data_IF_014600122564
#
_entry.id   IF_014600122564
#
_cell.length_a   1.000
_cell.length_b   1.000
_cell.length_c   1.000
_cell.angle_alpha   90.00
_cell.angle_beta   90.00
_cell.angle_gamma   90.00
#
_symmetry.space_group_name_H-M   'P 1'
#
loop_
_entity.id
_entity.type
_entity.pdbx_description
1 polymer ?
#
# COMPACT_ATOMS: atom_id res chain seq x y z
N UNK A 1 -19.84 20.42 -64.62
CA UNK A 1 -18.73 20.82 -63.34
C UNK A 1 -19.47 20.68 -62.12
N UNK A 2 -18.95 19.61 -61.47
CA UNK A 2 -19.08 19.40 -59.81
C UNK A 2 -19.24 18.21 -59.03
N UNK A 3 -17.68 18.16 -58.66
CA UNK A 3 -16.96 16.67 -58.34
C UNK A 3 -16.48 17.12 -57.64
N UNK A 4 -15.59 18.27 -56.82
CA UNK A 4 -14.31 18.17 -56.08
C UNK A 4 -15.15 18.71 -54.26
N UNK A 5 -16.29 18.59 -54.15
CA UNK A 5 -16.53 18.65 -52.56
C UNK A 5 -16.60 18.04 -51.90
N UNK A 6 -16.79 16.50 -52.64
CA UNK A 6 -17.47 14.86 -51.85
C UNK A 6 -15.86 14.44 -51.01
N UNK A 7 -14.50 14.61 -51.76
CA UNK A 7 -13.47 13.98 -51.40
C UNK A 7 -12.84 14.85 -49.51
N UNK A 8 -13.54 16.30 -49.82
CA UNK A 8 -13.32 16.69 -48.25
C UNK A 8 -13.60 16.76 -47.33
N UNK A 9 -15.42 16.57 -47.32
CA UNK A 9 -15.64 15.76 -46.16
C UNK A 9 -15.67 14.38 -45.91
N UNK A 10 -15.02 13.67 -46.69
CA UNK A 10 -14.46 12.31 -46.54
C UNK A 10 -13.08 12.81 -46.17
N UNK A 11 -12.45 13.34 -46.60
CA UNK A 11 -11.00 13.42 -45.25
C UNK A 11 -11.15 13.73 -44.34
N UNK A 12 -12.01 14.79 -43.88
CA UNK A 12 -12.56 15.89 -42.44
C UNK A 12 -12.90 14.69 -41.46
N UNK A 13 -13.80 14.02 -42.25
CA UNK A 13 -14.54 12.56 -41.13
C UNK A 13 -13.43 11.91 -40.75
N UNK A 14 -12.97 11.05 -41.85
CA UNK A 14 -11.50 10.06 -41.25
C UNK A 14 -10.69 11.06 -40.09
N UNK A 15 -10.03 12.43 -40.60
CA UNK A 15 -9.32 13.26 -39.64
C UNK A 15 -9.84 12.82 -38.43
N UNK A 16 -11.99 13.50 -38.22
CA UNK A 16 -11.78 13.70 -36.84
C UNK A 16 -12.40 12.21 -36.42
N UNK A 17 -12.64 11.25 -36.99
CA UNK A 17 -12.62 9.20 -36.87
C UNK A 17 -11.52 9.28 -35.79
N UNK A 18 -10.13 9.33 -36.83
CA UNK A 18 -9.27 9.54 -36.32
C UNK A 18 -8.68 9.86 -34.40
N UNK A 19 -8.67 10.84 -34.39
CA UNK A 19 -8.87 11.67 -33.46
C UNK A 19 -9.40 11.33 -32.30
N UNK A 20 -11.11 11.23 -32.37
CA UNK A 20 -11.74 10.83 -31.39
C UNK A 20 -11.29 9.28 -31.45
N UNK A 21 -10.59 8.27 -31.84
CA UNK A 21 -10.40 6.96 -31.74
C UNK A 21 -8.93 7.15 -31.12
N UNK A 22 -8.06 7.98 -31.28
CA UNK A 22 -7.15 8.28 -30.55
C UNK A 22 -7.22 8.96 -29.11
N UNK A 23 -7.92 9.85 -29.08
CA UNK A 23 -8.24 10.40 -27.61
C UNK A 23 -9.38 9.35 -26.46
N UNK A 24 -10.53 8.46 -27.33
CA UNK A 24 -10.45 7.27 -26.89
C UNK A 24 -9.47 6.46 -26.28
N UNK A 25 -8.76 6.06 -27.15
CA UNK A 25 -7.84 4.64 -26.55
C UNK A 25 -6.81 5.74 -25.57
N UNK A 26 -6.16 6.71 -25.83
CA UNK A 26 -5.61 7.53 -24.35
C UNK A 26 -6.65 6.94 -22.95
N UNK A 27 -7.36 7.93 -23.47
CA UNK A 27 -8.56 7.61 -21.98
C UNK A 27 -8.54 6.44 -21.32
N UNK A 28 -8.68 5.32 -22.15
CA UNK A 28 -8.99 4.05 -21.52
C UNK A 28 -7.71 3.30 -21.19
N UNK A 29 -6.52 3.74 -21.46
CA UNK A 29 -4.92 3.67 -21.20
C UNK A 29 -5.08 4.22 -19.88
N UNK A 30 -5.22 5.74 -19.57
CA UNK A 30 -5.22 6.05 -18.10
C UNK A 30 -6.04 5.73 -17.27
N UNK A 31 -7.44 5.21 -17.94
CA UNK A 31 -8.40 4.56 -16.77
C UNK A 31 -7.32 2.89 -16.54
N UNK A 32 -7.08 2.41 -17.59
CA UNK A 32 -6.62 0.92 -17.14
C UNK A 32 -5.27 0.96 -16.24
N UNK A 33 -4.42 1.91 -16.47
CA UNK A 33 -3.52 2.08 -15.26
C UNK A 33 -3.87 2.72 -14.19
N UNK A 34 -4.89 3.85 -14.01
CA UNK A 34 -5.52 3.56 -12.63
C UNK A 34 -5.85 2.59 -11.90
N UNK A 35 -7.20 1.95 -12.87
CA UNK A 35 -7.33 0.96 -12.39
C UNK A 35 -6.22 -0.42 -11.55
N UNK A 36 -5.53 -0.17 -12.59
CA UNK A 36 -4.23 -1.22 -11.78
C UNK A 36 -3.37 -1.05 -11.06
N UNK A 37 -3.06 0.45 -10.72
CA UNK A 37 -2.30 1.12 -9.48
C UNK A 37 -3.62 1.15 -8.07
N UNK A 38 -4.78 1.11 -8.35
CA UNK A 38 -5.55 0.40 -7.14
C UNK A 38 -5.98 -0.89 -6.96
N UNK A 39 -5.89 -1.56 -7.87
CA UNK A 39 -6.30 -3.30 -7.79
C UNK A 39 -4.95 -4.06 -7.01
N UNK A 40 -3.78 -3.34 -7.62
CA UNK A 40 -2.01 -4.15 -7.83
C UNK A 40 -1.45 -3.43 -7.10
N UNK A 41 -1.76 -2.17 -6.27
CA UNK A 41 -0.64 -1.48 -5.13
C UNK A 41 -1.43 -1.32 -4.63
N UNK A 42 -1.84 0.31 -4.56
CA UNK A 42 -2.77 1.04 -3.13
C UNK A 42 -3.58 0.12 -2.19
N UNK A 43 -4.50 -0.44 -3.22
CA UNK A 43 -5.88 -0.86 -2.46
C UNK A 43 -4.98 -2.54 -1.56
N UNK A 44 -4.47 -2.95 -2.00
CA UNK A 44 -3.24 -4.44 -1.09
C UNK A 44 -2.78 -3.58 -0.31
N UNK A 45 -2.16 -2.51 -0.52
CA UNK A 45 -0.95 -2.29 0.43
C UNK A 45 -1.84 -1.69 1.64
N UNK A 46 -2.67 -0.60 1.19
CA UNK A 46 -3.33 0.07 2.20
C UNK A 46 -4.59 -1.07 2.95
N UNK A 47 -4.48 -1.93 2.93
CA UNK A 47 -5.68 -3.04 3.39
C UNK A 47 -4.46 -3.62 4.33
N UNK A 48 -2.98 -3.96 3.91
CA UNK A 48 -2.05 -4.86 4.59
C UNK A 48 -1.76 -3.53 5.90
N UNK A 49 -1.23 -2.81 5.62
CA UNK A 49 -0.77 -1.64 6.78
C UNK A 49 -1.64 -1.45 7.49
N UNK A 50 -2.45 -1.10 7.14
CA UNK A 50 -3.79 -0.27 8.38
C UNK A 50 -4.15 -2.29 8.79
N UNK A 51 -4.84 -3.36 8.19
CA UNK A 51 -4.23 -4.59 9.79
C UNK A 51 -3.31 -4.41 10.56
N UNK A 52 -1.87 -4.47 9.64
CA UNK A 52 -0.96 -4.42 10.75
C UNK A 52 -0.97 -3.59 11.84
N UNK A 53 -1.35 -2.37 11.89
CA UNK A 53 -1.71 -1.22 12.55
C UNK A 53 -2.56 -1.89 13.75
N UNK A 54 -3.65 -1.92 13.10
CA UNK A 54 -4.76 -2.70 13.91
C UNK A 54 -4.57 -4.06 14.77
N UNK A 55 -4.30 -4.65 14.11
CA UNK A 55 -3.45 -6.07 15.02
C UNK A 55 -2.33 -5.73 15.53
N UNK A 56 -1.80 -4.57 15.41
CA UNK A 56 -0.84 -4.48 16.75
C UNK A 56 -1.25 -3.42 17.48
N UNK A 57 -2.07 -2.55 17.35
CA UNK A 57 -3.32 -1.78 18.15
C UNK A 57 -3.86 -2.95 19.50
N UNK A 58 -4.35 -3.53 19.07
CA UNK A 58 -5.30 -5.05 19.49
C UNK A 58 -4.32 -5.67 20.59
N UNK A 59 -3.25 -5.95 19.68
CA UNK A 59 -1.86 -6.71 21.20
C UNK A 59 -1.63 -6.06 21.90
N UNK A 60 -1.38 -4.93 21.49
CA UNK A 60 -0.58 -4.02 23.06
C UNK A 60 -1.77 -3.41 23.76
N UNK A 61 -3.19 -3.62 23.52
CA UNK A 61 -4.42 -3.35 24.40
C UNK A 61 -4.69 -4.58 25.10
N UNK A 62 -4.59 -5.38 24.28
CA UNK A 62 -4.51 -6.94 25.24
C UNK A 62 -3.72 -7.65 26.25
N UNK A 63 -2.58 -6.99 25.41
CA UNK A 63 -1.31 -7.91 26.38
C UNK A 63 -0.53 -6.62 27.27
N UNK A 64 -0.53 -5.70 27.21
CA UNK A 64 -0.47 -4.68 28.27
C UNK A 64 -1.16 -5.18 29.59
N UNK A 65 -0.02 -4.44 30.40
CA UNK A 65 -0.73 -4.68 31.99
C UNK A 65 -1.85 -3.57 32.00
N UNK A 66 -2.08 -2.66 31.64
CA UNK A 66 -2.88 -1.28 31.61
C UNK A 66 -3.94 -1.00 30.20
N UNK A 67 -3.60 -1.50 29.00
CA UNK A 67 -3.72 -1.32 27.65
C UNK A 67 -2.78 -0.77 27.00
N UNK A 68 -2.02 0.46 27.61
CA UNK A 68 -1.63 1.39 27.07
C UNK A 68 0.33 0.80 26.14
N UNK A 69 0.31 1.48 25.44
CA UNK A 69 1.77 1.14 24.79
C UNK A 69 3.08 1.29 25.69
N UNK A 70 3.02 2.03 26.34
CA UNK A 70 3.70 2.63 27.32
C UNK A 70 4.40 1.43 28.56
N UNK A 71 3.20 0.71 29.07
CA UNK A 71 3.52 -0.11 30.01
C UNK A 71 3.46 -1.77 29.53
N UNK A 72 2.88 -1.84 27.96
CA UNK A 72 3.05 -2.57 26.87
C UNK A 72 4.70 -2.78 26.55
N UNK A 73 5.55 -1.74 26.38
CA UNK A 73 6.95 -1.51 25.74
C UNK A 73 8.00 -1.87 27.07
N UNK A 74 7.23 -1.43 28.41
CA UNK A 74 8.48 -1.59 29.85
C UNK A 74 8.05 -2.98 30.05
N UNK A 75 6.65 -3.94 29.59
CA UNK A 75 6.77 -5.46 30.42
C UNK A 75 7.51 -5.97 29.09
N UNK A 76 7.89 -5.80 28.08
CA UNK A 76 8.58 -6.27 27.06
C UNK A 76 10.34 -6.40 28.00
N UNK A 77 10.45 -5.03 28.09
CA UNK A 77 11.91 -4.68 28.11
C UNK A 77 12.82 -5.43 29.53
N UNK A 78 11.37 -5.44 30.85
CA UNK A 78 11.48 -6.05 31.86
C UNK A 78 11.78 -7.40 31.96
N UNK A 79 10.91 -8.17 31.53
CA UNK A 79 10.76 -9.39 31.30
C UNK A 79 10.82 -10.34 29.45
N UNK A 80 12.07 -10.54 29.29
CA UNK A 80 11.88 -11.16 27.70
C UNK A 80 11.48 -12.69 27.47
N UNK A 81 10.75 -13.26 28.80
CA UNK A 81 10.42 -14.67 28.96
C UNK A 81 9.15 -14.19 28.89
N UNK A 82 8.77 -13.24 29.91
CA UNK A 82 7.09 -13.01 30.49
C UNK A 82 5.86 -13.24 29.66
N UNK A 83 4.69 -13.31 29.99
CA UNK A 83 3.83 -13.62 29.24
C UNK A 83 3.19 -12.37 28.42
N UNK A 84 3.47 -11.10 28.38
CA UNK A 84 3.48 -9.73 27.22
C UNK A 84 4.86 -9.99 26.05
N UNK A 85 5.56 -10.79 26.34
CA UNK A 85 6.69 -11.07 25.33
C UNK A 85 6.90 -12.58 24.48
N UNK A 86 5.90 -13.07 25.54
CA UNK A 86 5.32 -14.48 24.82
C UNK A 86 4.39 -14.27 23.75
N UNK A 87 3.37 -13.48 23.81
CA UNK A 87 2.34 -13.27 23.22
C UNK A 87 2.88 -12.79 21.60
N UNK A 88 4.20 -11.08 22.08
CA UNK A 88 4.59 -10.16 21.27
C UNK A 88 4.98 -11.47 19.87
N UNK A 89 5.77 -12.19 20.32
CA UNK A 89 6.57 -13.28 19.07
C UNK A 89 5.56 -14.00 18.97
N UNK A 90 4.47 -14.25 19.21
CA UNK A 90 3.74 -15.24 19.07
C UNK A 90 2.68 -14.53 18.02
N UNK A 91 2.24 -12.94 18.05
CA UNK A 91 1.93 -12.14 17.46
C UNK A 91 2.68 -11.43 16.43
N UNK A 92 3.78 -10.89 16.57
CA UNK A 92 4.58 -10.99 15.12
C UNK A 92 4.76 -12.29 14.32
N UNK A 93 5.26 -13.46 14.90
CA UNK A 93 5.15 -14.50 14.08
C UNK A 93 4.05 -14.84 13.24
N UNK A 94 2.97 -14.85 13.79
CA UNK A 94 1.28 -15.44 13.52
C UNK A 94 0.58 -14.40 12.20
N UNK A 95 0.96 -12.96 12.58
CA UNK A 95 -0.40 -11.82 12.16
C UNK A 95 0.94 -10.91 11.19
N UNK A 96 1.73 -10.10 12.46
CA UNK A 96 2.39 -8.92 11.91
C UNK A 96 3.35 -9.24 10.69
N UNK A 97 4.02 -9.93 11.01
CA UNK A 97 5.32 -10.51 10.18
C UNK A 97 4.70 -10.75 8.47
N UNK A 98 3.61 -11.65 8.61
CA UNK A 98 3.30 -12.13 7.54
C UNK A 98 2.45 -10.76 6.77
N UNK A 99 1.65 -9.65 7.70
CA UNK A 99 0.84 -8.87 6.64
C UNK A 99 2.42 -7.54 6.21
N UNK A 100 3.10 -7.67 6.99
CA UNK A 100 4.30 -6.76 6.36
C UNK A 100 4.82 -7.59 5.31
N UNK A 101 5.13 -8.22 4.98
CA UNK A 101 5.82 -9.02 4.13
C UNK A 101 5.16 -9.27 2.59
N UNK A 102 3.43 -9.39 3.27
CA UNK A 102 2.73 -9.35 1.71
C UNK A 102 2.64 -7.74 1.07
N UNK A 103 2.79 -6.81 2.47
CA UNK A 103 3.21 -5.17 2.04
C UNK A 103 3.92 -5.20 1.29
N UNK A 104 5.35 -5.66 1.76
CA UNK A 104 6.62 -5.49 1.13
C UNK A 104 7.11 -6.32 -0.44
N UNK A 105 5.85 -7.34 -0.52
CA UNK A 105 5.55 -8.09 -1.76
C UNK A 105 4.87 -7.14 -2.75
N UNK A 106 4.09 -6.17 -2.09
CA UNK A 106 2.97 -5.50 -3.43
C UNK A 106 4.34 -4.11 -3.54
N UNK A 107 4.85 -3.44 -2.19
CA UNK A 107 5.83 -2.57 -2.97
C UNK A 107 7.27 -3.07 -4.04
N UNK A 108 7.68 -4.34 -3.71
CA UNK A 108 8.58 -4.65 -4.91
C UNK A 108 8.25 -5.08 -6.32
N UNK A 109 7.09 -5.64 -6.37
CA UNK A 109 6.54 -6.81 -7.40
C UNK A 109 5.68 -5.33 -8.01
N UNK A 110 5.22 -4.70 -7.66
CA UNK A 110 4.17 -3.84 -8.43
C UNK A 110 5.22 -2.17 -8.40
N UNK A 111 6.13 -2.29 -8.51
CA UNK A 111 6.56 -1.11 -8.11
C UNK A 111 6.76 0.20 -9.30
N UNK A 112 6.28 -0.74 -10.67
CA UNK A 112 5.96 0.18 -12.05
C UNK A 112 4.38 1.05 -11.72
N UNK A 113 3.93 0.33 -10.83
CA UNK A 113 2.20 1.35 -10.43
C UNK A 113 2.67 2.39 -9.46
N UNK A 114 3.40 2.76 -8.97
CA UNK A 114 3.83 3.88 -7.82
C UNK A 114 3.61 4.90 -8.82
N UNK A 115 2.82 5.75 -8.20
CA UNK A 115 2.55 7.46 -8.76
C UNK A 115 4.02 7.91 -8.48
N UNK A 116 4.81 8.68 -9.55
CA UNK A 116 6.30 9.38 -9.19
C UNK A 116 7.20 8.99 -10.00
N UNK A 117 8.27 9.91 -9.25
CA UNK A 117 9.54 9.70 -10.13
C UNK A 117 10.95 9.08 -9.40
N UNK A 118 10.45 8.32 -8.11
CA UNK A 118 11.19 8.32 -7.25
C UNK A 118 10.53 7.43 -6.23
N UNK A 119 11.08 6.56 -5.79
CA UNK A 119 10.29 5.27 -4.32
C UNK A 119 10.20 6.09 -3.30
N UNK A 120 9.33 5.73 -2.65
CA UNK A 120 9.35 6.25 -1.28
C UNK A 120 9.90 5.98 -0.33
N UNK A 121 10.19 6.60 0.80
CA UNK A 121 11.27 6.13 1.52
C UNK A 121 10.60 5.13 2.81
N UNK A 122 9.39 5.72 2.80
CA UNK A 122 8.41 4.70 3.79
C UNK A 122 8.54 3.15 3.08
N UNK A 123 8.53 3.00 1.84
CA UNK A 123 8.43 2.00 1.32
C UNK A 123 9.67 1.04 1.86
N UNK A 124 10.55 1.97 1.51
CA UNK A 124 12.14 0.75 1.61
C UNK A 124 12.25 0.91 3.20
N UNK A 125 12.05 1.46 3.61
CA UNK A 125 11.88 1.43 4.92
C UNK A 125 11.21 -0.15 5.42
N UNK A 126 9.68 0.18 4.86
CA UNK A 126 8.74 -0.90 5.34
C UNK A 126 9.72 -2.47 4.22
N UNK A 127 10.16 -2.34 3.44
CA UNK A 127 10.54 -3.98 2.91
C UNK A 127 12.22 -3.70 3.70
N UNK A 128 13.30 -3.07 4.39
CA UNK A 128 14.04 -3.15 5.20
C UNK A 128 13.90 -3.55 6.54
N UNK A 129 12.58 -2.89 6.93
CA UNK A 129 12.24 -3.93 8.34
C UNK A 129 11.37 -4.70 8.42
N UNK A 130 10.79 -5.74 6.87
CA UNK A 130 10.93 -7.22 7.25
C UNK A 130 11.64 -7.57 7.17
N UNK A 131 12.86 -7.46 6.37
CA UNK A 131 14.01 -8.40 6.10
C UNK A 131 14.98 -8.35 7.52
N UNK A 132 14.91 -6.88 8.26
CA UNK A 132 15.30 -7.42 9.66
C UNK A 132 14.27 -7.87 10.51
N UNK A 133 13.30 -7.89 10.31
CA UNK A 133 12.34 -9.09 11.36
C UNK A 133 12.49 -10.59 10.90
N UNK A 134 12.73 -11.22 9.64
CA UNK A 134 13.18 -12.38 9.67
C UNK A 134 14.49 -13.07 10.03
N UNK A 135 15.23 -11.82 10.02
CA UNK A 135 16.69 -12.08 10.94
C UNK A 135 16.53 -12.38 12.50
N UNK A 136 15.29 -11.52 12.91
CA UNK A 136 14.95 -11.58 14.58
C UNK A 136 13.90 -12.80 14.50
N UNK A 137 13.03 -13.18 13.71
CA UNK A 137 12.37 -14.72 13.90
C UNK A 137 13.32 -15.75 14.01
N UNK A 138 14.17 -15.42 13.00
CA UNK A 138 14.82 -17.00 13.26
C UNK A 138 15.94 -17.49 14.31
N UNK A 139 15.97 -16.04 14.80
CA UNK A 139 17.03 -16.26 16.04
C UNK A 139 16.01 -16.47 17.21
N UNK A 140 14.67 -15.79 17.50
CA UNK A 140 13.28 -16.94 17.70
C UNK A 140 13.78 -18.04 18.22
N UNK A 141 13.59 -18.43 17.03
CA UNK A 141 13.27 -20.06 16.48
C UNK A 141 14.05 -20.92 17.56
N UNK A 142 15.49 -20.38 17.48
CA UNK A 142 16.71 -21.33 17.88
C UNK A 142 16.88 -20.41 19.12
N UNK A 143 15.69 -20.31 19.94
CA UNK A 143 15.79 -19.96 21.28
C UNK A 143 16.23 -18.46 21.74
N UNK A 144 16.87 -17.75 21.12
CA UNK A 144 17.13 -16.30 21.16
C UNK A 144 16.45 -15.08 21.36
N UNK A 145 15.98 -15.03 22.39
CA UNK A 145 14.76 -14.40 22.38
C UNK A 145 15.58 -12.98 22.70
N UNK A 146 16.60 -12.44 22.95
CA UNK A 146 17.32 -11.16 23.23
C UNK A 146 17.24 -10.18 21.84
N UNK A 147 16.93 -10.73 20.86
CA UNK A 147 17.38 -10.39 19.67
C UNK A 147 15.86 -9.17 19.32
N UNK A 148 16.16 -7.85 19.13
CA UNK A 148 14.79 -7.17 18.27
C UNK A 148 15.58 -6.74 17.04
N UNK A 149 13.98 -6.10 16.42
CA UNK A 149 14.09 -5.72 14.96
C UNK A 149 15.57 -4.66 15.31
N UNK A 150 16.56 -4.46 14.96
CA UNK A 150 17.24 -2.98 14.20
C UNK A 150 16.54 -1.72 13.30
N UNK A 151 15.41 -2.33 12.89
CA UNK A 151 14.58 -1.36 11.52
C UNK A 151 13.51 -1.04 12.20
N UNK A 152 13.19 -0.07 12.67
CA UNK A 152 11.46 0.67 13.44
C UNK A 152 10.87 0.54 11.65
N UNK A 153 9.75 -0.19 12.06
CA UNK A 153 8.27 -0.11 10.98
C UNK A 153 7.66 1.25 10.72
N UNK A 154 7.66 1.61 9.14
CA UNK A 154 7.33 3.12 8.80
C UNK A 154 6.17 3.81 9.59
N UNK A 155 5.89 4.35 10.55
CA UNK A 155 4.69 4.92 11.26
C UNK A 155 4.20 5.26 9.91
N UNK A 156 4.65 6.44 8.91
CA UNK A 156 3.68 7.15 8.28
C UNK A 156 3.08 6.09 6.97
N UNK A 157 3.38 4.68 6.96
CA UNK A 157 3.16 4.32 5.93
C UNK A 157 1.85 3.92 5.55
N UNK A 158 0.70 4.00 7.20
CA UNK A 158 -0.33 4.03 6.49
C UNK A 158 -0.89 5.44 6.14
N UNK A 159 -0.53 6.60 6.46
CA UNK A 159 -0.91 7.87 6.04
C UNK A 159 -0.59 8.04 4.12
N UNK A 160 0.94 7.44 4.29
CA UNK A 160 0.83 7.36 2.44
C UNK A 160 -0.05 6.77 1.69
N UNK A 161 -0.33 5.48 2.30
CA UNK A 161 -1.06 4.72 1.67
C UNK A 161 -2.68 5.53 1.30
N UNK A 162 -2.67 5.59 2.42
CA UNK A 162 -4.34 6.28 2.85
C UNK A 162 -4.82 7.35 1.70
N UNK A 163 -3.59 8.20 1.50
CA UNK A 163 -4.00 9.36 0.85
C UNK A 163 -3.57 8.53 -0.62
N UNK A 164 -2.42 8.41 -0.78
CA UNK A 164 -2.71 7.93 -2.81
C UNK A 164 -3.56 7.30 -3.20
N UNK A 165 -4.16 6.19 -2.30
CA UNK A 165 -5.10 5.27 -2.31
C UNK A 165 -6.39 6.22 -3.03
N UNK A 166 -6.88 7.35 -2.13
CA UNK A 166 -7.60 8.25 -2.09
C UNK A 166 -7.71 8.95 -3.08
N UNK A 167 -6.36 9.66 -4.06
CA UNK A 167 -5.97 10.40 -4.98
C UNK A 167 -5.85 9.50 -6.17
N UNK A 168 -5.67 8.14 -5.75
CA UNK A 168 -6.25 7.58 -7.62
C UNK A 168 -7.50 6.78 -7.79
N UNK A 169 -8.40 7.20 -6.34
CA UNK A 169 -9.73 6.84 -6.71
C UNK A 169 -10.21 8.36 -7.36
N UNK A 170 -9.77 9.54 -6.81
CA UNK A 170 -10.34 11.26 -7.61
C UNK A 170 -10.01 10.79 -9.12
N UNK A 171 -8.69 10.44 -9.21
CA UNK A 171 -8.01 9.99 -10.61
C UNK A 171 -9.16 9.49 -11.57
N UNK A 172 -9.65 7.98 -10.68
CA UNK A 172 -10.26 7.33 -11.51
C UNK A 172 -11.85 8.11 -12.00
N UNK A 173 -12.72 8.83 -10.67
CA UNK A 173 -13.97 9.47 -10.95
C UNK A 173 -13.94 10.39 -11.47
N UNK A 174 -12.88 11.43 -11.97
CA UNK A 174 -12.38 12.33 -13.02
C UNK A 174 -12.41 11.50 -14.63
N UNK A 175 -11.38 10.46 -14.83
CA UNK A 175 -11.02 9.97 -15.59
C UNK A 175 -13.07 9.13 -16.64
N UNK A 176 -13.47 8.91 -15.38
CA UNK A 176 -14.99 8.05 -15.57
C UNK A 176 -16.24 9.27 -16.28
N UNK A 177 -15.68 10.25 -15.70
CA UNK A 177 -16.59 11.76 -15.56
C UNK A 177 -17.60 11.81 -14.54
N UNK A 178 -17.71 11.19 -13.68
CA UNK A 178 -17.99 10.53 -12.58
C UNK A 178 -17.53 12.02 -11.13
N UNK A 179 -18.48 13.17 -11.45
CA UNK A 179 -17.95 13.86 -10.28
C UNK A 179 -17.99 13.50 -9.21
N UNK A 180 -16.93 13.87 -8.04
CA UNK A 180 -16.41 13.58 -6.71
C UNK A 180 -18.32 13.75 -5.74
N UNK A 181 -18.87 12.46 -5.50
CA UNK A 181 -19.93 12.67 -4.59
C UNK A 181 -19.29 12.67 -3.12
N UNK A 182 -19.31 14.57 -2.90
CA UNK A 182 -19.30 14.57 -1.32
C UNK A 182 -20.50 14.17 -0.54
N UNK A 183 -19.95 12.89 0.37
CA UNK A 183 -21.33 12.97 1.59
C UNK A 183 -21.17 14.08 2.54
N UNK A 184 -22.13 14.81 2.75
CA UNK A 184 -22.52 15.10 4.32
C UNK A 184 -22.02 14.20 4.98
#
# INVERSE_FOLDING_TARGET
>A
MGGSGGWLAVVAGYLFTYWNSKAVEERKARIDRVNRQLREFYGPLLACVTATKSAYDAMVQQHSPDGTLMAFTRALSEDSQGATASAYRGWMAQVLQPLNEKAAAIATDNIDLLDGSSIQPQLLQLVAHVYANRVMLDRWERGDYTSASVISYPNSIVEFARREFAAMKRRQAELLGAAPRSRL
#
